data_IF_993074111910
#
_entry.id   IF_993074111910
#
_cell.length_a   1.000
_cell.length_b   1.000
_cell.length_c   1.000
_cell.angle_alpha   90.00
_cell.angle_beta   90.00
_cell.angle_gamma   90.00
#
_symmetry.space_group_name_H-M   'P 1'
#
loop_
_entity.id
_entity.type
_entity.pdbx_description
1 polymer ?
#
# COMPACT_ATOMS: atom_id res chain seq x y z
N UNK A 1 25.87 18.23 10.94
CA UNK A 1 24.66 17.16 10.71
C UNK A 1 23.67 18.32 9.14
N UNK A 2 23.38 17.44 8.39
CA UNK A 2 22.71 18.19 6.82
C UNK A 2 21.64 17.86 7.02
N UNK A 3 21.09 19.32 7.68
CA UNK A 3 19.13 19.46 7.42
C UNK A 3 18.25 18.89 6.43
N UNK A 4 19.17 19.62 4.93
CA UNK A 4 18.22 19.10 3.59
C UNK A 4 18.23 18.06 3.74
N UNK A 5 19.04 17.04 4.10
CA UNK A 5 19.19 15.30 4.23
C UNK A 5 17.90 14.68 5.36
N UNK A 6 17.69 15.49 5.99
CA UNK A 6 16.90 15.31 7.24
C UNK A 6 14.97 15.08 6.66
N UNK A 7 15.24 16.20 6.04
CA UNK A 7 14.09 16.87 5.74
C UNK A 7 14.05 16.34 4.90
N UNK A 8 14.07 15.16 3.43
CA UNK A 8 14.53 14.76 2.72
C UNK A 8 13.80 13.45 3.23
N UNK A 9 14.44 12.62 3.95
CA UNK A 9 13.98 11.07 4.94
C UNK A 9 12.59 11.42 5.47
N UNK A 10 11.96 12.74 6.29
CA UNK A 10 10.89 12.34 6.38
C UNK A 10 10.11 13.01 5.94
N UNK A 11 9.98 13.82 4.47
CA UNK A 11 9.50 13.54 3.41
C UNK A 11 9.27 12.40 2.34
N UNK A 12 9.76 11.63 2.23
CA UNK A 12 10.24 10.03 1.75
C UNK A 12 9.21 9.13 2.43
N UNK A 13 9.07 9.14 3.86
CA UNK A 13 8.80 8.34 4.89
C UNK A 13 6.90 8.98 4.82
N UNK A 14 6.70 10.05 4.45
CA UNK A 14 5.15 10.41 4.51
C UNK A 14 4.34 10.52 3.75
N UNK A 15 5.46 10.50 2.22
CA UNK A 15 4.96 10.07 1.39
C UNK A 15 4.72 8.48 1.06
N UNK A 16 5.41 7.37 1.48
CA UNK A 16 5.30 6.13 1.81
C UNK A 16 3.79 5.57 2.41
N UNK A 17 3.97 6.41 3.61
CA UNK A 17 2.59 6.03 4.65
C UNK A 17 1.01 6.55 3.67
N UNK A 18 1.51 7.35 2.83
CA UNK A 18 0.33 8.38 2.01
C UNK A 18 0.12 7.01 1.41
N UNK A 19 0.98 6.26 0.60
CA UNK A 19 0.32 5.20 -0.27
C UNK A 19 0.10 3.97 0.78
N UNK A 20 0.46 3.83 1.71
CA UNK A 20 -0.45 3.30 2.60
C UNK A 20 -1.86 3.45 3.11
N UNK A 21 -1.90 4.66 3.32
CA UNK A 21 -2.93 5.10 3.51
C UNK A 21 -4.09 4.94 2.22
N UNK A 22 -3.60 5.22 1.19
CA UNK A 22 -4.28 4.88 0.20
C UNK A 22 -4.97 3.13 -0.65
N UNK A 23 -3.90 2.48 -0.01
CA UNK A 23 -4.46 1.11 -0.30
C UNK A 23 -5.64 0.71 0.84
N UNK A 24 -5.72 1.31 1.80
CA UNK A 24 -6.86 0.69 2.81
C UNK A 24 -8.01 1.48 2.14
N UNK A 25 -8.13 2.87 1.48
CA UNK A 25 -9.41 3.54 0.96
C UNK A 25 -9.64 2.86 -0.49
N UNK A 26 -8.69 2.41 -1.37
CA UNK A 26 -8.72 1.42 -2.48
C UNK A 26 -9.39 0.59 -1.80
N UNK A 27 -9.16 -0.38 -1.41
CA UNK A 27 -10.11 -1.73 -0.90
C UNK A 27 -11.33 -1.46 -0.54
N UNK A 28 -11.10 -0.30 0.94
CA UNK A 28 -12.90 -0.30 1.17
C UNK A 28 -13.73 0.41 0.45
N UNK A 29 -13.50 0.91 -0.87
CA UNK A 29 -14.21 1.54 -1.79
C UNK A 29 -14.41 0.69 -2.98
N UNK A 30 -13.66 0.10 -3.35
CA UNK A 30 -13.46 -1.09 -4.01
C UNK A 30 -13.21 -0.18 -5.44
N UNK A 31 -12.06 0.37 -5.51
CA UNK A 31 -11.61 1.15 -6.08
C UNK A 31 -10.10 0.43 -7.18
N UNK A 32 -10.46 0.08 -8.21
CA UNK A 32 -9.31 -0.68 -8.66
C UNK A 32 -8.28 -0.20 -9.34
N UNK A 33 -8.53 1.25 -9.60
CA UNK A 33 -7.90 2.18 -10.76
C UNK A 33 -6.85 2.72 -9.56
N UNK A 34 -7.08 3.29 -8.38
CA UNK A 34 -6.84 3.60 -7.46
C UNK A 34 -5.63 2.77 -6.86
N UNK A 35 -5.57 1.26 -6.69
CA UNK A 35 -5.47 0.09 -5.94
C UNK A 35 -4.25 0.01 -7.10
N UNK A 36 -3.90 0.02 -8.61
CA UNK A 36 -3.24 -0.46 -9.40
C UNK A 36 -2.29 0.97 -9.14
N UNK A 37 -2.54 2.05 -9.02
CA UNK A 37 -2.02 3.83 -8.60
C UNK A 37 -0.92 3.36 -7.57
N UNK A 38 -0.86 2.70 -6.69
CA UNK A 38 0.07 2.51 -5.69
C UNK A 38 0.90 1.30 -5.96
N UNK A 39 1.12 0.57 -6.79
CA UNK A 39 1.78 -0.36 -7.55
C UNK A 39 2.63 0.05 -8.22
N UNK A 40 3.91 -0.32 -8.95
CA UNK A 40 5.13 -0.15 -10.41
C UNK A 40 3.97 -1.83 -11.28
N UNK A 41 4.25 -1.12 -12.22
CA UNK A 41 3.62 -2.02 -13.29
C UNK A 41 4.25 -3.35 -13.06
N UNK A 42 5.57 -3.35 -12.87
CA UNK A 42 5.63 -4.65 -12.64
C UNK A 42 6.04 -5.39 -11.42
N UNK A 43 5.34 -4.74 -9.49
CA UNK A 43 5.54 -4.98 -8.64
C UNK A 43 4.78 -6.32 -8.57
N UNK A 44 4.87 -7.24 -7.77
CA UNK A 44 4.33 -8.49 -7.18
C UNK A 44 4.21 -8.26 -5.90
N UNK A 45 2.96 -8.94 -5.60
CA UNK A 45 2.11 -9.15 -4.73
C UNK A 45 2.09 -10.36 -4.20
N UNK A 46 1.99 -10.57 -2.51
CA UNK A 46 2.08 -12.21 -1.95
C UNK A 46 1.22 -11.93 -0.80
N UNK A 47 -0.66 -12.38 -1.31
CA UNK A 47 -1.01 -12.51 -0.29
C UNK A 47 -1.37 -13.70 0.02
N UNK A 48 -1.43 -14.99 0.01
CA UNK A 48 -0.50 -16.07 0.18
C UNK A 48 -2.06 -17.11 -0.56
N UNK A 49 -3.07 -16.03 -0.95
CA UNK A 49 -4.03 -16.98 -1.82
C UNK A 49 -3.99 -16.64 -3.19
N UNK A 50 -2.86 -15.52 -3.34
CA UNK A 50 -2.93 -14.72 -4.70
C UNK A 50 -1.14 -14.84 -4.39
N UNK A 51 -0.36 -14.94 -5.56
CA UNK A 51 0.73 -14.83 -5.31
C UNK A 51 1.16 -14.52 -7.19
N UNK A 52 1.40 -13.23 -7.08
CA UNK A 52 1.26 -12.93 -9.00
C UNK A 52 2.00 -11.08 -9.14
N UNK A 53 1.78 -10.90 -10.34
CA UNK A 53 1.55 -9.43 -10.49
C UNK A 53 0.64 -8.54 -9.16
N UNK A 54 1.07 -7.57 -8.95
CA UNK A 54 -0.12 -6.83 -8.19
C UNK A 54 -1.19 -5.76 -8.81
N UNK A 55 -0.67 -5.53 -10.21
CA UNK A 55 -1.67 -5.28 -10.74
C UNK A 55 -2.93 -5.98 -11.27
N UNK A 56 -3.00 -7.58 -11.45
CA UNK A 56 -3.35 -8.51 -11.42
C UNK A 56 -3.89 -8.80 -10.29
N UNK A 57 -3.48 -8.46 -9.08
CA UNK A 57 -4.12 -8.60 -7.66
C UNK A 57 -5.21 -8.15 -7.11
N UNK A 58 -4.89 -6.60 -7.77
CA UNK A 58 -5.94 -5.31 -7.81
C UNK A 58 -7.24 -5.81 -8.14
N UNK A 59 -7.28 -6.78 -9.20
CA UNK A 59 -8.39 -7.13 -10.39
C UNK A 59 -8.95 -8.01 -9.50
N UNK A 60 -8.44 -8.90 -9.09
CA UNK A 60 -8.85 -10.20 -8.62
C UNK A 60 -9.33 -9.98 -7.00
N UNK A 61 -8.84 -9.29 -6.10
CA UNK A 61 -9.35 -9.04 -5.31
C UNK A 61 -10.58 -8.35 -5.10
N UNK A 62 -10.65 -7.10 -6.09
CA UNK A 62 -11.62 -6.04 -6.30
C UNK A 62 -13.03 -6.58 -6.87
N UNK A 63 -12.88 -8.11 -7.27
CA UNK A 63 -14.05 -8.82 -8.05
C UNK A 63 -13.99 -9.75 -6.88
N UNK A 64 -13.63 -10.45 -6.08
CA UNK A 64 -14.07 -10.77 -4.81
C UNK A 64 -14.23 -10.34 -3.57
N UNK A 65 -13.91 -8.99 -3.30
CA UNK A 65 -14.60 -8.32 -2.36
C UNK A 65 -15.64 -7.89 -2.78
N UNK A 66 -16.15 -7.56 -4.06
CA UNK A 66 -17.55 -6.85 -4.30
C UNK A 66 -18.48 -7.97 -4.19
N UNK A 67 -18.57 -9.36 -3.94
CA UNK A 67 -19.14 -10.89 -4.08
C UNK A 67 -19.51 -10.68 -2.14
N UNK A 68 -18.24 -10.57 -1.51
CA UNK A 68 -18.34 -11.19 0.12
C UNK A 68 -18.65 -9.86 0.86
N UNK A 69 -18.24 -9.09 0.53
CA UNK A 69 -17.76 -7.60 1.54
C UNK A 69 -19.07 -6.53 1.02
N UNK A 70 -20.16 -5.98 2.49
CA UNK A 70 -21.07 -4.97 1.80
C UNK A 70 -21.00 -3.57 2.36
N UNK A 71 -19.55 -3.71 3.49
CA UNK A 71 -18.72 -2.70 4.04
C UNK A 71 -17.89 -3.26 4.74
N UNK A 72 -16.52 -2.50 4.38
CA UNK A 72 -15.08 -2.84 5.11
C UNK A 72 -14.51 -1.26 5.24
N UNK A 73 -13.34 -1.63 6.69
CA UNK A 73 -12.70 -0.44 7.09
C UNK A 73 -11.39 -1.46 7.38
N UNK A 74 -10.25 -0.82 6.56
CA UNK A 74 -8.99 -1.23 6.67
C UNK A 74 -8.68 -0.44 7.89
N UNK A 75 -7.67 -0.36 8.43
CA UNK A 75 -6.94 0.74 9.27
C UNK A 75 -5.21 -0.01 9.51
N UNK A 76 -4.53 1.00 8.85
CA UNK A 76 -2.48 1.18 9.03
C UNK A 76 -2.81 1.97 10.45
N UNK A 77 -1.74 1.09 11.30
CA UNK A 77 -1.28 1.56 12.81
C UNK A 77 -0.42 1.50 12.72
N UNK A 78 0.57 1.29 13.93
CA UNK A 78 1.95 1.49 13.73
C UNK A 78 2.97 1.03 12.13
N UNK A 79 3.68 2.03 11.70
CA UNK A 79 4.59 1.58 10.92
C UNK A 79 6.05 1.57 11.07
N UNK A 80 6.70 0.80 10.43
CA UNK A 80 8.18 1.51 10.28
C UNK A 80 8.77 1.22 8.90
N UNK A 81 9.69 2.27 8.48
CA UNK A 81 9.50 2.75 7.32
C UNK A 81 11.05 3.26 7.28
N UNK A 82 12.08 2.57 6.67
CA UNK A 82 13.54 2.28 6.68
C UNK A 82 13.65 2.94 5.00
N UNK A 83 14.22 4.10 4.93
CA UNK A 83 15.33 4.59 3.80
C UNK A 83 16.57 4.17 3.57
N UNK A 84 16.61 3.63 2.31
CA UNK A 84 18.11 3.35 1.88
C UNK A 84 18.99 4.16 0.37
N UNK A 85 19.06 5.12 0.27
CA UNK A 85 18.82 5.88 -1.05
C UNK A 85 17.77 6.18 -1.35
N UNK A 86 17.98 5.63 -2.55
CA UNK A 86 16.72 5.72 -3.68
C UNK A 86 15.41 4.78 -3.52
N UNK A 87 15.66 3.65 -2.39
CA UNK A 87 15.09 2.49 -2.04
C UNK A 87 14.16 2.74 -0.77
N UNK A 88 13.46 2.28 0.04
CA UNK A 88 12.41 2.22 0.96
C UNK A 88 11.74 0.42 1.00
N UNK A 89 11.88 0.27 2.61
CA UNK A 89 11.28 -0.92 2.75
C UNK A 89 9.75 -0.20 4.20
N UNK A 90 8.86 -1.04 3.95
CA UNK A 90 7.71 -0.38 5.45
C UNK A 90 7.01 -2.00 5.58
N UNK A 91 7.35 -1.82 7.03
CA UNK A 91 6.29 -2.46 8.24
C UNK A 91 5.16 -1.68 8.63
N UNK A 92 3.98 -3.00 8.32
CA UNK A 92 2.94 -2.13 9.42
C UNK A 92 2.07 -3.06 10.16
N UNK A 93 1.14 -3.16 10.97
CA UNK A 93 0.04 -3.83 11.26
C UNK A 93 -0.81 -3.15 10.93
N UNK A 94 -1.81 -3.90 10.20
CA UNK A 94 -3.00 -4.00 10.16
C UNK A 94 -4.26 -4.49 10.50
N UNK A 95 -5.66 -4.06 10.59
CA UNK A 95 -6.87 -4.31 11.20
C UNK A 95 -7.58 -4.39 9.92
N UNK A 96 -8.86 -5.14 9.63
CA UNK A 96 -9.46 -5.27 8.29
C UNK A 96 -11.00 -5.57 9.06
#
# INVERSE_FOLDING_TARGET
>A
MDQGAHVRTLLDQQAIERQLNLYCRAIDRLDVDLLRSIYWPEGTDDHGSFVGNAHEFAAFIMGDLRKRVIDGMHAIMHSVIEIDGVFATSESYYWA
#
